data_IF_183690628758
#
_entry.id   IF_183690628758
#
_cell.length_a   1.000
_cell.length_b   1.000
_cell.length_c   1.000
_cell.angle_alpha   90.00
_cell.angle_beta   90.00
_cell.angle_gamma   90.00
#
_symmetry.space_group_name_H-M   'P 1'
#
loop_
_entity.id
_entity.type
_entity.pdbx_description
1 polymer ?
#
# COMPACT_ATOMS: atom_id res chain seq x y z
N UNK A 1 -20.46 -0.96 73.77
CA UNK A 1 -20.40 -1.98 72.38
C UNK A 1 -19.96 -1.29 70.73
N UNK A 2 -18.82 -1.16 70.40
CA UNK A 2 -18.55 -0.80 68.86
C UNK A 2 -17.45 -1.39 68.36
N UNK A 3 -18.23 -2.02 66.82
CA UNK A 3 -17.83 -2.85 66.24
C UNK A 3 -16.33 -2.01 65.86
N UNK A 4 -14.48 -2.32 65.88
CA UNK A 4 -14.06 -2.49 64.69
C UNK A 4 -14.08 -2.93 63.54
N UNK A 5 -14.07 -1.95 62.53
CA UNK A 5 -14.26 -2.23 60.84
C UNK A 5 -12.54 -2.40 60.47
N UNK A 6 -12.41 -3.49 60.18
CA UNK A 6 -10.88 -3.78 59.57
C UNK A 6 -11.11 -3.00 57.94
N UNK A 7 -10.07 -2.12 57.22
CA UNK A 7 -10.56 -1.93 56.25
C UNK A 7 -9.67 -3.16 55.27
N UNK A 8 -9.77 -3.81 54.30
CA UNK A 8 -8.65 -4.25 53.42
C UNK A 8 -8.14 -3.23 52.86
N UNK A 9 -6.78 -3.35 52.24
CA UNK A 9 -6.63 -2.72 51.07
C UNK A 9 -7.34 -2.80 49.81
N UNK A 10 -7.64 -1.99 49.34
CA UNK A 10 -8.26 -2.46 47.65
C UNK A 10 -6.83 -2.14 46.99
N UNK A 11 -6.80 -4.07 46.53
CA UNK A 11 -5.93 -5.25 45.36
C UNK A 11 -6.44 -4.45 44.22
N UNK A 12 -6.19 -3.36 43.14
CA UNK A 12 -6.41 -2.85 41.64
C UNK A 12 -5.80 -4.40 41.50
N UNK A 13 -6.92 -4.75 40.49
CA UNK A 13 -6.59 -6.02 39.72
C UNK A 13 -5.64 -6.03 38.54
N UNK A 14 -4.52 -6.91 38.63
CA UNK A 14 -3.79 -6.54 37.24
C UNK A 14 -3.97 -6.04 35.93
N UNK A 15 -3.77 -5.46 35.16
CA UNK A 15 -4.43 -5.42 33.71
C UNK A 15 -4.23 -6.24 33.34
N UNK A 16 -5.28 -6.67 32.57
CA UNK A 16 -5.57 -7.68 31.24
C UNK A 16 -4.32 -7.69 30.29
N UNK A 17 -4.02 -8.56 29.83
CA UNK A 17 -3.37 -8.82 28.68
C UNK A 17 -3.59 -8.05 27.61
N UNK A 18 -4.83 -7.87 26.96
CA UNK A 18 -5.45 -6.79 26.13
C UNK A 18 -5.06 -5.11 26.51
N UNK A 19 -4.69 -4.80 27.52
CA UNK A 19 -4.49 -3.57 28.30
C UNK A 19 -3.20 -3.28 28.08
N UNK A 20 -2.52 -4.86 28.38
CA UNK A 20 -1.01 -4.69 28.04
C UNK A 20 -0.19 -4.19 26.88
N UNK A 21 -0.78 -5.23 25.86
CA UNK A 21 -0.73 -5.14 24.58
C UNK A 21 -1.44 -3.45 24.09
N UNK A 22 -2.46 -3.25 24.49
CA UNK A 22 -2.64 -1.84 24.33
C UNK A 22 -2.30 -0.98 24.76
N UNK A 23 -1.39 -1.06 25.56
CA UNK A 23 -0.42 -0.09 26.25
C UNK A 23 1.20 0.28 25.43
N UNK A 24 1.73 -1.51 25.48
CA UNK A 24 2.94 -1.39 24.61
C UNK A 24 2.52 -0.94 23.46
N UNK A 25 1.26 -1.08 22.56
CA UNK A 25 1.34 -0.35 21.14
C UNK A 25 1.57 0.83 21.02
N UNK A 26 0.31 1.96 22.40
CA UNK A 26 0.87 3.14 22.45
C UNK A 26 2.29 4.15 22.91
N UNK A 27 2.92 3.04 23.11
CA UNK A 27 4.24 2.94 23.50
C UNK A 27 5.23 2.86 22.73
N UNK A 28 4.68 2.65 21.18
CA UNK A 28 5.54 2.07 20.29
C UNK A 28 5.56 3.57 19.12
N UNK A 29 4.48 4.11 19.57
CA UNK A 29 4.50 5.66 19.18
C UNK A 29 5.03 6.19 19.12
N UNK A 30 5.58 6.58 20.71
CA UNK A 30 6.55 7.34 21.21
C UNK A 30 7.91 7.17 20.87
N UNK A 31 7.99 5.43 20.46
CA UNK A 31 9.84 5.46 20.30
C UNK A 31 9.82 5.57 18.88
N UNK A 32 8.74 5.22 17.77
CA UNK A 32 8.70 5.73 15.95
C UNK A 32 9.20 7.33 16.09
N UNK A 33 8.50 8.12 16.66
CA UNK A 33 8.63 9.58 16.71
C UNK A 33 10.14 9.70 16.79
N UNK A 34 10.54 9.51 16.57
CA UNK A 34 12.55 9.84 17.03
C UNK A 34 13.00 8.99 15.50
N UNK A 35 12.10 8.22 14.36
CA UNK A 35 12.86 8.06 13.14
C UNK A 35 12.26 9.12 12.17
N UNK A 36 10.66 9.93 12.68
CA UNK A 36 10.33 10.85 12.31
C UNK A 36 10.93 11.89 11.05
N UNK A 37 11.95 12.25 11.93
CA UNK A 37 12.63 13.41 11.03
C UNK A 37 13.40 12.89 9.73
N UNK A 38 12.94 13.52 8.87
CA UNK A 38 14.27 13.16 7.27
C UNK A 38 15.22 13.73 7.64
N UNK A 39 16.69 13.07 6.75
CA UNK A 39 17.22 14.10 6.08
C UNK A 39 17.41 14.64 4.96
N UNK A 40 17.00 16.01 4.81
CA UNK A 40 16.98 16.56 3.64
C UNK A 40 18.25 16.24 2.45
N UNK A 41 19.21 15.88 2.61
CA UNK A 41 20.28 15.56 2.10
C UNK A 41 20.06 13.92 1.37
N UNK A 42 19.68 13.48 2.50
CA UNK A 42 19.34 11.70 1.87
C UNK A 42 18.05 11.90 0.79
N UNK A 43 17.05 12.65 1.75
CA UNK A 43 16.01 12.45 0.28
C UNK A 43 16.75 12.94 -0.87
N UNK A 44 16.93 14.01 -1.00
CA UNK A 44 17.14 14.39 -2.39
C UNK A 44 18.35 13.49 -2.90
N UNK A 45 18.83 12.61 -2.34
CA UNK A 45 19.70 11.35 -2.78
C UNK A 45 18.88 10.42 -3.48
N UNK A 46 17.66 10.34 -2.99
CA UNK A 46 17.13 8.98 -2.47
C UNK A 46 16.17 9.67 -3.83
N UNK A 47 15.53 10.88 -4.39
CA UNK A 47 15.15 11.14 -5.47
C UNK A 47 16.34 11.26 -6.92
N UNK A 48 17.17 11.62 -6.50
CA UNK A 48 18.20 11.77 -7.54
C UNK A 48 18.82 10.07 -8.12
N UNK A 49 19.15 9.30 -7.21
CA UNK A 49 19.09 7.80 -7.46
C UNK A 49 18.12 6.67 -8.01
N UNK A 50 17.01 7.34 -8.19
CA UNK A 50 15.89 7.13 -8.21
C UNK A 50 14.96 7.65 -10.11
N UNK A 51 15.23 9.46 -10.21
CA UNK A 51 14.69 9.76 -11.44
C UNK A 51 15.85 9.38 -12.40
N UNK A 52 17.04 9.74 -12.58
CA UNK A 52 17.95 9.61 -13.26
C UNK A 52 18.53 7.79 -13.69
N UNK A 53 18.29 6.87 -12.99
CA UNK A 53 17.61 5.04 -13.32
C UNK A 53 16.59 5.54 -14.51
N UNK A 54 15.75 5.75 -13.86
CA UNK A 54 14.33 5.78 -14.48
C UNK A 54 14.21 6.28 -15.73
N UNK A 55 14.78 7.40 -16.17
CA UNK A 55 14.93 8.48 -17.63
C UNK A 55 16.48 7.50 -18.33
N UNK A 56 17.31 7.51 -17.72
CA UNK A 56 18.22 6.50 -18.69
C UNK A 56 17.85 5.30 -18.83
N UNK A 57 16.91 4.17 -18.26
CA UNK A 57 16.32 3.15 -18.54
C UNK A 57 15.48 3.19 -19.60
N UNK A 58 14.59 4.44 -19.31
CA UNK A 58 13.32 4.65 -20.43
C UNK A 58 13.94 4.72 -21.80
N UNK A 59 14.98 5.68 -21.88
CA UNK A 59 15.41 6.57 -22.67
C UNK A 59 16.56 5.01 -23.56
N UNK A 60 17.11 4.10 -22.68
CA UNK A 60 17.91 2.98 -23.80
C UNK A 60 16.70 2.59 -23.72
N UNK A 61 15.59 2.11 -23.26
CA UNK A 61 14.53 1.14 -24.04
C UNK A 61 14.31 1.77 -25.21
N UNK A 62 13.64 2.59 -24.97
CA UNK A 62 13.68 3.39 -26.16
C UNK A 62 14.50 3.64 -27.65
N UNK A 63 15.14 3.67 -27.07
CA UNK A 63 16.85 3.15 -28.10
C UNK A 63 16.96 2.04 -28.86
N UNK A 64 16.77 1.62 -28.16
CA UNK A 64 16.95 -0.17 -28.15
C UNK A 64 15.39 -0.65 -28.89
N UNK A 65 14.56 -0.07 -29.04
CA UNK A 65 13.18 -0.71 -29.69
C UNK A 65 13.86 -0.24 -31.10
N UNK A 66 14.22 0.99 -31.31
CA UNK A 66 14.63 1.42 -32.94
C UNK A 66 15.69 -0.07 -33.83
N UNK A 67 16.51 -0.16 -33.29
CA UNK A 67 17.45 -1.49 -33.55
C UNK A 67 16.71 -2.87 -33.48
N UNK A 68 15.98 -2.96 -32.41
CA UNK A 68 15.80 -4.13 -31.69
C UNK A 68 14.64 -4.56 -30.81
N UNK A 69 13.40 -5.18 -31.23
CA UNK A 69 12.56 -5.61 -30.15
C UNK A 69 12.72 -6.33 -28.94
N UNK A 70 13.14 -7.08 -29.23
CA UNK A 70 14.00 -7.51 -27.34
C UNK A 70 14.55 -6.60 -27.03
N UNK A 71 15.80 -6.58 -27.08
CA UNK A 71 16.59 -5.72 -25.85
C UNK A 71 15.59 -4.65 -25.13
N UNK A 72 15.05 -3.99 -26.06
CA UNK A 72 14.74 -3.35 -25.76
C UNK A 72 13.33 -3.24 -24.41
N UNK A 73 12.37 -4.31 -24.63
CA UNK A 73 11.25 -4.65 -23.72
C UNK A 73 12.52 -5.19 -22.35
N UNK A 74 13.37 -6.12 -22.39
CA UNK A 74 14.12 -5.83 -21.23
C UNK A 74 14.69 -5.02 -20.47
N UNK A 75 14.44 -3.71 -21.26
CA UNK A 75 15.00 -2.58 -20.28
C UNK A 75 14.04 -2.04 -19.93
N UNK A 76 12.80 -2.09 -20.38
CA UNK A 76 11.11 -1.57 -19.98
C UNK A 76 11.36 -2.29 -18.48
N UNK A 77 12.10 -3.56 -17.63
CA UNK A 77 11.54 -3.81 -16.70
C UNK A 77 12.89 -2.86 -15.30
N UNK A 78 13.57 -2.75 -15.55
CA UNK A 78 14.12 -1.74 -14.81
C UNK A 78 13.93 -0.27 -14.63
N UNK A 79 13.56 0.00 -16.26
CA UNK A 79 12.25 1.04 -16.35
C UNK A 79 11.19 1.41 -15.26
N UNK A 80 10.59 0.34 -14.93
CA UNK A 80 9.32 -0.43 -14.19
C UNK A 80 9.73 -0.39 -12.90
N UNK A 81 10.88 -1.19 -12.60
CA UNK A 81 11.43 -1.28 -11.09
C UNK A 81 11.43 0.39 -10.53
N UNK A 82 12.18 1.04 -11.18
CA UNK A 82 12.41 2.65 -10.59
C UNK A 82 11.33 3.41 -10.61
N UNK A 83 9.93 3.05 -11.41
CA UNK A 83 9.14 3.79 -11.52
C UNK A 83 8.16 3.62 -10.69
N UNK A 84 8.38 2.11 -10.28
CA UNK A 84 7.42 1.66 -8.79
C UNK A 84 8.46 2.88 -7.59
N UNK A 85 9.84 2.41 -7.79
CA UNK A 85 10.24 3.31 -6.69
C UNK A 85 9.95 4.97 -6.47
N UNK A 86 9.48 5.48 -7.63
CA UNK A 86 9.31 6.77 -7.75
C UNK A 86 7.68 6.70 -7.08
N UNK A 87 6.71 5.68 -7.43
CA UNK A 87 5.53 6.11 -6.33
C UNK A 87 5.91 5.60 -5.27
N UNK A 88 7.15 5.05 -4.44
CA UNK A 88 7.76 5.28 -2.85
C UNK A 88 7.69 6.49 -2.36
N UNK A 89 8.78 6.88 -3.24
CA UNK A 89 8.61 8.34 -2.91
C UNK A 89 7.54 8.95 -2.98
N UNK A 90 6.76 9.40 -4.05
CA UNK A 90 5.41 9.65 -3.82
C UNK A 90 4.76 9.31 -3.02
N UNK A 91 4.72 8.07 -2.50
CA UNK A 91 3.82 7.92 -1.14
C UNK A 91 4.09 8.70 0.23
N UNK A 92 5.75 8.88 0.41
CA UNK A 92 6.20 9.39 1.73
C UNK A 92 5.80 10.60 1.42
N UNK A 93 5.85 11.10 -0.07
CA UNK A 93 5.38 12.89 0.22
C UNK A 93 4.17 12.92 0.57
N UNK A 94 3.05 12.01 -0.09
CA UNK A 94 1.49 12.08 1.12
C UNK A 94 1.42 12.11 2.58
N UNK A 95 2.66 11.20 2.81
CA UNK A 95 1.95 11.49 4.62
C UNK A 95 3.38 12.78 4.50
N UNK A 96 3.89 13.35 3.93
CA UNK A 96 4.55 14.87 4.28
C UNK A 96 5.89 13.81 4.93
N UNK A 97 6.48 12.63 4.81
CA UNK A 97 7.65 12.20 5.61
C UNK A 97 8.95 12.40 4.65
N UNK A 98 8.81 12.70 3.70
CA UNK A 98 9.93 13.04 3.16
C UNK A 98 10.78 13.83 3.14
N UNK A 99 10.03 15.09 3.29
CA UNK A 99 11.22 16.30 3.05
C UNK A 99 11.05 17.06 4.23
N UNK A 100 9.78 16.61 4.93
CA UNK A 100 9.16 17.21 6.35
C UNK A 100 9.02 18.66 5.81
N UNK A 101 8.70 19.20 4.33
CA UNK A 101 8.31 20.28 4.32
C UNK A 101 7.19 19.89 3.22
N UNK A 102 5.55 20.42 3.69
CA UNK A 102 4.86 19.80 3.31
C UNK A 102 4.52 20.74 1.85
N UNK A 103 4.79 22.15 1.36
CA UNK A 103 5.05 22.36 0.17
C UNK A 103 5.54 21.71 -0.91
N UNK A 104 7.40 21.20 -0.51
CA UNK A 104 8.08 20.46 -1.04
C UNK A 104 7.28 19.49 -1.25
N UNK A 105 7.29 18.18 -0.34
CA UNK A 105 6.34 16.93 -0.88
C UNK A 105 5.42 16.90 -1.65
N UNK A 106 4.60 17.82 -1.25
CA UNK A 106 3.27 18.36 -2.34
C UNK A 106 3.38 18.51 -3.80
N UNK A 107 4.60 19.23 -3.81
CA UNK A 107 4.92 19.41 -5.41
C UNK A 107 5.69 18.37 -5.99
N UNK A 108 6.92 17.71 -4.86
CA UNK A 108 7.27 16.60 -5.63
C UNK A 108 6.03 15.54 -5.84
N UNK A 109 5.53 15.21 -5.52
CA UNK A 109 4.23 13.89 -5.32
C UNK A 109 3.55 14.34 -6.29
N UNK A 110 3.51 15.77 -6.83
CA UNK A 110 2.43 16.29 -7.85
C UNK A 110 3.23 15.72 -9.28
N UNK A 111 4.41 16.49 -9.46
CA UNK A 111 5.28 15.54 -10.26
C UNK A 111 5.48 14.81 -10.74
N UNK A 112 5.84 13.65 -9.56
CA UNK A 112 6.15 12.25 -9.65
C UNK A 112 4.33 11.59 -10.07
N UNK A 113 3.50 11.76 -9.65
CA UNK A 113 2.42 11.78 -10.19
C UNK A 113 1.65 11.86 -11.43
N UNK A 114 2.37 12.51 -12.54
CA UNK A 114 2.39 12.36 -13.43
C UNK A 114 3.00 11.27 -14.06
N UNK A 115 4.11 11.10 -13.93
CA UNK A 115 4.85 9.48 -14.44
C UNK A 115 4.25 8.42 -13.78
N UNK A 116 3.67 8.72 -12.80
CA UNK A 116 3.36 7.22 -12.22
C UNK A 116 1.40 7.23 -12.55
N UNK A 117 1.68 7.83 -12.53
CA UNK A 117 -0.20 8.39 -13.54
C UNK A 117 -1.40 8.55 -12.36
N UNK A 118 -0.83 9.00 -11.25
CA UNK A 118 -1.74 9.13 -9.77
C UNK A 118 -1.97 10.79 -9.75
N UNK A 119 -3.29 10.87 -9.49
CA UNK A 119 -3.90 12.22 -9.22
C UNK A 119 -3.02 12.47 -7.74
N UNK A 120 -1.91 13.00 -7.21
CA UNK A 120 -1.92 13.20 -6.01
C UNK A 120 -2.32 13.66 -5.28
N UNK A 121 -3.00 14.74 -4.78
CA UNK A 121 -3.60 15.20 -3.86
C UNK A 121 -5.18 14.28 -3.55
N UNK A 122 -5.62 13.42 -4.61
CA UNK A 122 -7.12 12.71 -4.59
C UNK A 122 -6.27 11.36 -3.84
N UNK A 123 -5.42 11.01 -4.60
CA UNK A 123 -4.56 9.64 -4.02
C UNK A 123 -4.22 10.14 -2.82
N UNK A 124 -3.69 10.66 -2.10
CA UNK A 124 -3.17 11.38 -0.60
C UNK A 124 -4.00 11.14 0.21
N UNK A 125 -5.30 11.93 -0.31
CA UNK A 125 -6.74 11.96 0.62
C UNK A 125 -7.08 10.41 0.75
N UNK A 126 -7.28 9.73 -0.17
CA UNK A 126 -8.01 8.29 -0.15
C UNK A 126 -6.84 7.44 0.48
N UNK A 127 -5.71 7.65 0.46
CA UNK A 127 -4.19 7.16 1.11
C UNK A 127 -4.63 7.31 2.66
N UNK A 128 -5.26 8.51 2.68
CA UNK A 128 -4.87 8.79 4.54
C UNK A 128 -6.20 8.00 4.96
N UNK A 129 -7.29 8.24 4.10
CA UNK A 129 -8.39 7.43 5.14
C UNK A 129 -8.18 6.13 4.77
N UNK A 130 -7.43 5.13 4.09
CA UNK A 130 -7.06 4.38 4.28
C UNK A 130 -6.35 3.92 5.82
N UNK A 131 -5.21 4.34 5.86
CA UNK A 131 -4.46 4.40 6.73
C UNK A 131 -5.73 4.90 8.23
N UNK A 132 -6.40 5.49 8.17
CA UNK A 132 -7.16 5.69 9.24
C UNK A 132 -8.21 4.49 9.39
N UNK A 133 -8.41 3.57 8.59
CA UNK A 133 -9.62 2.76 8.67
C UNK A 133 -9.06 1.40 8.30
N UNK A 134 -7.94 1.05 7.77
CA UNK A 134 -7.57 -0.37 7.52
C UNK A 134 -7.82 -1.35 8.67
N UNK A 135 -8.11 -2.50 8.76
CA UNK A 135 -8.61 -3.57 9.51
C UNK A 135 -9.96 -3.67 9.78
N UNK A 136 -10.90 -2.11 9.47
CA UNK A 136 -12.06 -1.70 10.18
C UNK A 136 -12.87 -2.00 9.27
N UNK A 137 -13.67 -3.51 9.76
CA UNK A 137 -14.58 -4.02 8.63
C UNK A 137 -15.76 -3.09 8.51
N UNK A 138 -16.20 -2.42 9.47
CA UNK A 138 -17.17 -0.78 9.16
C UNK A 138 -16.90 -0.02 8.30
N UNK A 139 -15.56 0.63 7.65
CA UNK A 139 -15.06 1.52 7.74
C UNK A 139 -13.78 1.39 6.22
N UNK A 140 -14.07 0.05 5.79
CA UNK A 140 -13.17 -0.22 4.51
C UNK A 140 -13.71 -0.06 3.15
N UNK A 141 -13.02 0.02 2.33
CA UNK A 141 -13.15 0.20 1.04
C UNK A 141 -12.70 1.18 -0.04
N UNK A 142 -12.47 2.60 0.77
CA UNK A 142 -11.48 3.51 0.22
C UNK A 142 -10.11 3.07 0.15
N UNK A 143 -9.69 2.97 -0.91
CA UNK A 143 -8.16 2.55 -1.34
C UNK A 143 -7.44 1.24 -0.75
N UNK A 144 -8.92 0.36 -0.49
CA UNK A 144 -8.58 -1.10 0.06
C UNK A 144 -9.20 -1.88 -1.53
N UNK A 145 -8.12 -3.03 -1.41
CA UNK A 145 -8.70 -4.07 -2.30
C UNK A 145 -9.87 -4.68 -1.34
N UNK A 146 -11.74 -4.96 -1.96
CA UNK A 146 -12.60 -5.47 -1.90
C UNK A 146 -12.25 -6.66 -1.32
N UNK A 147 -12.68 -7.01 -0.17
CA UNK A 147 -12.52 -8.24 0.71
C UNK A 147 -13.66 -8.48 1.74
N UNK A 148 -14.52 -9.60 1.22
CA UNK A 148 -15.86 -9.90 2.03
C UNK A 148 -15.79 -10.60 2.83
N UNK A 149 -16.53 -10.81 3.52
CA UNK A 149 -16.58 -11.66 4.64
C UNK A 149 -17.22 -12.93 3.90
N UNK A 150 -17.17 -14.26 4.74
CA UNK A 150 -17.89 -15.32 4.63
C UNK A 150 -19.38 -14.85 3.85
N UNK A 151 -20.28 -14.60 4.95
CA UNK A 151 -21.53 -14.06 5.40
C UNK A 151 -21.75 -13.19 4.24
N UNK A 152 -21.16 -12.02 3.91
CA UNK A 152 -21.63 -10.80 2.75
C UNK A 152 -21.15 -12.11 0.97
N UNK A 153 -20.01 -12.37 1.32
CA UNK A 153 -19.93 -13.36 -0.13
C UNK A 153 -21.28 -14.33 -0.36
N UNK A 154 -21.74 -14.93 1.02
CA UNK A 154 -22.86 -15.86 0.83
C UNK A 154 -24.36 -15.47 0.32
N UNK A 155 -24.21 -13.95 0.81
CA UNK A 155 -25.45 -13.11 0.32
C UNK A 155 -25.90 -12.96 -0.96
N UNK A 156 -24.50 -12.59 -1.62
CA UNK A 156 -24.40 -11.99 -3.00
C UNK A 156 -25.11 -13.45 -4.06
N UNK A 157 -26.07 -13.13 -5.12
CA UNK A 157 -26.47 -13.86 -5.90
C UNK A 157 -25.46 -14.43 -6.31
N UNK A 158 -25.85 -15.77 -7.64
CA UNK A 158 -24.85 -16.03 -8.36
C UNK A 158 -24.00 -15.66 -9.15
N UNK A 159 -24.78 -14.69 -9.49
CA UNK A 159 -23.83 -13.55 -10.57
C UNK A 159 -22.90 -12.72 -9.85
N UNK A 160 -23.17 -12.22 -8.77
CA UNK A 160 -22.53 -11.38 -7.46
C UNK A 160 -21.20 -12.21 -7.51
N UNK A 161 -21.51 -13.44 -6.74
CA UNK A 161 -20.58 -14.50 -6.35
C UNK A 161 -19.42 -14.72 -7.76
N UNK A 162 -20.31 -14.93 -8.72
CA UNK A 162 -19.07 -14.73 -10.18
C UNK A 162 -18.21 -13.78 -10.32
N UNK A 163 -18.93 -12.39 -10.31
CA UNK A 163 -18.09 -11.43 -10.37
C UNK A 163 -17.07 -10.81 -9.27
N UNK A 164 -17.29 -11.38 -7.52
CA UNK A 164 -16.17 -11.28 -7.03
C UNK A 164 -15.17 -12.37 -6.81
N UNK A 165 -15.56 -13.03 -7.61
CA UNK A 165 -14.52 -14.52 -8.21
C UNK A 165 -13.44 -14.15 -8.70
N UNK A 166 -13.76 -13.43 -9.91
CA UNK A 166 -13.12 -12.97 -11.18
C UNK A 166 -12.11 -11.19 -10.88
N UNK A 167 -13.19 -10.91 -9.75
CA UNK A 167 -12.11 -9.65 -9.18
C UNK A 167 -11.40 -10.29 -8.36
N UNK A 168 -11.40 -11.43 -7.81
CA UNK A 168 -10.25 -11.66 -6.71
C UNK A 168 -9.39 -12.51 -7.66
N UNK A 169 -9.71 -13.27 -8.87
CA UNK A 169 -8.48 -13.81 -9.63
C UNK A 169 -7.43 -13.48 -10.28
N UNK A 170 -6.08 -13.83 -9.97
CA UNK A 170 -4.64 -13.56 -10.11
C UNK A 170 -4.34 -12.75 -11.38
N UNK A 171 -5.06 -13.05 -12.39
CA UNK A 171 -4.99 -12.16 -13.55
C UNK A 171 -5.39 -11.30 -13.82
N UNK A 172 -6.84 -11.04 -13.45
CA UNK A 172 -7.99 -9.98 -13.50
C UNK A 172 -6.83 -9.70 -12.60
N UNK A 173 -6.58 -9.39 -11.06
CA UNK A 173 -6.07 -8.28 -10.16
C UNK A 173 -4.76 -8.15 -10.64
N UNK A 174 -3.96 -8.50 -10.86
CA UNK A 174 -2.41 -8.06 -11.10
C UNK A 174 -2.07 -7.88 -12.63
N UNK A 175 -3.30 -8.42 -13.73
CA UNK A 175 -2.94 -8.58 -15.22
C UNK A 175 -3.43 -7.13 -15.39
N UNK A 176 -4.94 -7.23 -15.05
CA UNK A 176 -6.07 -6.12 -15.84
C UNK A 176 -5.95 -5.07 -14.77
N UNK A 177 -6.27 -4.98 -13.44
CA UNK A 177 -6.42 -4.46 -12.23
C UNK A 177 -5.24 -3.26 -12.50
N UNK A 178 -3.93 -3.84 -12.76
CA UNK A 178 -3.32 -2.55 -13.09
C UNK A 178 -3.67 -1.16 -14.09
N UNK A 179 -4.12 -2.05 -15.43
CA UNK A 179 -4.43 -1.35 -16.57
C UNK A 179 -5.30 -0.32 -15.96
N UNK A 180 -6.52 -1.06 -15.83
CA UNK A 180 -7.81 -0.48 -15.39
C UNK A 180 -7.86 0.66 -14.35
N UNK A 181 -6.99 0.68 -13.12
CA UNK A 181 -6.66 1.59 -11.92
C UNK A 181 -6.21 2.72 -13.04
N UNK A 182 -4.31 2.44 -13.23
CA UNK A 182 -4.19 3.74 -13.36
C UNK A 182 -4.33 4.56 -14.59
N UNK A 183 -5.12 3.75 -15.86
CA UNK A 183 -5.47 4.22 -17.31
C UNK A 183 -7.19 4.57 -17.24
N UNK A 184 -7.81 4.08 -16.80
CA UNK A 184 -9.12 4.32 -16.17
C UNK A 184 -9.46 4.86 -15.16
N UNK A 185 -9.91 4.18 -13.88
CA UNK A 185 -10.05 4.27 -12.73
C UNK A 185 -9.79 5.85 -12.50
N UNK A 186 -8.39 6.18 -12.57
CA UNK A 186 -7.75 7.16 -11.99
C UNK A 186 -7.66 8.61 -12.53
N UNK A 187 -8.53 8.37 -13.89
CA UNK A 187 -8.83 9.39 -14.35
C UNK A 187 -10.21 10.58 -13.88
N UNK A 188 -11.04 9.70 -12.98
CA UNK A 188 -12.01 10.39 -12.39
C UNK A 188 -11.57 10.38 -10.74
N UNK A 189 -12.52 11.29 -9.84
CA UNK A 189 -12.24 11.03 -8.42
C UNK A 189 -13.29 10.02 -8.06
N UNK A 190 -13.19 8.55 -8.73
CA UNK A 190 -14.30 8.02 -8.03
C UNK A 190 -14.09 7.59 -6.07
N UNK A 191 -15.39 7.84 -5.72
CA UNK A 191 -15.22 7.66 -4.18
C UNK A 191 -15.62 9.05 -3.79
N UNK A 192 -14.90 10.04 -4.49
CA UNK A 192 -14.46 11.36 -3.86
C UNK A 192 -15.50 12.39 -4.94
N UNK A 193 -16.13 12.02 -5.91
CA UNK A 193 -16.90 12.82 -6.70
C UNK A 193 -17.67 14.50 -6.29
N UNK A 194 -18.09 13.67 -5.04
CA UNK A 194 -18.66 14.82 -4.40
C UNK A 194 -18.19 15.40 -2.96
N UNK A 195 -17.04 15.32 -2.61
CA UNK A 195 -16.22 15.52 -1.64
C UNK A 195 -15.73 16.98 -2.09
N UNK A 196 -16.10 17.94 -2.68
CA UNK A 196 -15.55 18.90 -2.81
C UNK A 196 -14.78 19.43 -4.75
N UNK A 197 -14.01 20.52 -4.65
CA UNK A 197 -13.44 20.83 -5.77
C UNK A 197 -12.04 20.19 -5.63
N UNK A 198 -11.30 19.98 -4.59
CA UNK A 198 -9.90 19.18 -4.68
C UNK A 198 -9.86 17.81 -5.47
N UNK A 199 -10.49 16.93 -4.91
CA UNK A 199 -10.19 15.74 -5.51
C UNK A 199 -10.33 15.97 -7.26
N UNK A 200 -11.39 16.28 -8.25
CA UNK A 200 -11.39 17.26 -9.37
C UNK A 200 -10.29 17.85 -10.09
N UNK A 201 -10.09 19.13 -9.02
CA UNK A 201 -8.74 19.71 -9.65
C UNK A 201 -7.87 18.75 -9.50
N UNK A 202 -7.13 18.06 -8.53
CA UNK A 202 -6.53 17.39 -8.92
C UNK A 202 -6.17 16.20 -9.49
N UNK A 203 -7.25 15.93 -10.10
CA UNK A 203 -7.41 14.55 -11.18
C UNK A 203 -7.09 14.97 -11.95
N UNK A 204 -8.12 16.46 -12.64
CA UNK A 204 -8.23 17.08 -13.99
C UNK A 204 -6.94 17.62 -14.29
N UNK A 205 -6.23 18.21 -13.39
CA UNK A 205 -4.55 19.03 -13.40
C UNK A 205 -4.00 18.05 -14.02
N UNK A 206 -4.21 16.30 -13.36
CA UNK A 206 -3.10 15.80 -13.34
C UNK A 206 -3.32 14.58 -15.04
N UNK A 207 -5.06 14.58 -15.38
CA UNK A 207 -4.90 14.09 -16.38
C UNK A 207 -4.30 15.34 -17.47
N UNK A 208 -4.56 16.88 -17.45
CA UNK A 208 -4.10 17.84 -18.60
C UNK A 208 -2.58 17.28 -18.44
N UNK A 209 -1.84 17.34 -17.72
CA UNK A 209 0.18 17.52 -17.40
C UNK A 209 0.15 16.14 -18.27
N UNK A 210 -0.55 14.59 -17.75
CA UNK A 210 -0.51 13.23 -18.40
C UNK A 210 -0.44 13.56 -20.19
N UNK A 211 -1.80 14.16 -20.19
CA UNK A 211 -1.65 14.32 -22.09
C UNK A 211 -1.02 14.73 -22.61
N UNK A 212 -0.51 16.18 -21.82
CA UNK A 212 1.03 17.29 -22.49
C UNK A 212 2.10 17.03 -22.28
N UNK A 213 2.58 16.00 -21.00
CA UNK A 213 3.85 14.87 -21.12
C UNK A 213 3.85 14.41 -22.54
N UNK A 214 2.43 13.34 -22.40
CA UNK A 214 2.47 12.06 -23.46
C UNK A 214 2.52 12.67 -24.83
N UNK A 215 2.09 13.74 -25.25
CA UNK A 215 1.86 14.47 -26.00
C UNK A 215 3.38 14.95 -27.01
N UNK A 216 4.11 15.37 -25.92
CA UNK A 216 5.71 15.67 -25.86
C UNK A 216 6.35 14.69 -26.36
N UNK A 217 6.32 13.61 -25.61
CA UNK A 217 7.01 12.20 -25.68
C UNK A 217 6.91 11.37 -27.22
N UNK A 218 5.52 11.67 -27.60
CA UNK A 218 5.09 11.10 -28.71
C UNK A 218 5.42 11.80 -29.88
N UNK A 219 5.68 13.17 -29.45
CA UNK A 219 5.97 14.28 -30.67
C UNK A 219 7.70 13.94 -30.74
N UNK A 220 8.18 13.64 -29.67
CA UNK A 220 10.08 13.50 -29.70
C UNK A 220 10.59 12.48 -30.11
N UNK A 221 9.47 10.79 -30.18
CA UNK A 221 9.70 10.00 -30.42
C UNK A 221 9.15 8.81 -31.00
N UNK A 222 7.90 9.30 -31.40
CA UNK A 222 7.08 8.81 -32.40
C UNK A 222 6.12 8.15 -31.42
N UNK A 223 4.69 7.94 -31.89
CA UNK A 223 3.68 6.64 -30.98
C UNK A 223 4.12 5.68 -30.98
N UNK A 224 4.81 4.77 -31.48
CA UNK A 224 4.46 3.20 -31.57
C UNK A 224 5.89 3.41 -30.56
N UNK A 225 7.26 3.74 -30.76
CA UNK A 225 7.66 3.63 -29.71
C UNK A 225 7.78 3.73 -28.60
N UNK A 226 6.85 5.24 -28.40
CA UNK A 226 6.60 5.69 -27.29
C UNK A 226 5.28 4.50 -26.14
N UNK A 227 4.31 4.28 -26.99
CA UNK A 227 3.38 2.85 -26.70
C UNK A 227 3.89 0.98 -26.28
N UNK A 228 4.98 1.12 -27.12
CA UNK A 228 6.06 -0.05 -26.57
C UNK A 228 6.90 -0.13 -25.37
N UNK A 229 7.25 1.56 -25.42
CA UNK A 229 8.33 1.51 -24.09
C UNK A 229 7.50 2.32 -22.65
N UNK A 230 6.94 3.06 -22.37
CA UNK A 230 5.26 3.36 -21.60
C UNK A 230 4.40 3.07 -21.19
N UNK A 231 4.03 2.61 -22.39
CA UNK A 231 2.66 1.54 -21.43
C UNK A 231 3.46 0.40 -20.60
N UNK A 232 3.70 -0.57 -21.26
CA UNK A 232 4.93 -1.48 -20.56
C UNK A 232 5.46 -0.82 -19.24
N UNK A 233 6.14 -0.31 -19.05
CA UNK A 233 6.50 0.06 -18.17
C UNK A 233 5.59 0.96 -16.81
N UNK A 234 4.57 1.20 -17.46
CA UNK A 234 3.83 1.84 -16.24
C UNK A 234 2.39 0.37 -15.70
N UNK A 235 2.23 -0.54 -17.15
CA UNK A 235 1.49 -1.81 -16.32
C UNK A 235 2.83 -2.57 -15.43
N UNK A 236 3.75 -3.13 -16.21
CA UNK A 236 4.27 -3.53 -14.94
C UNK A 236 4.61 -3.31 -13.53
N UNK A 237 5.07 -1.57 -13.38
CA UNK A 237 5.06 -0.94 -12.57
C UNK A 237 4.17 -1.07 -11.04
N UNK A 238 2.51 -0.54 -12.10
CA UNK A 238 1.34 -1.01 -11.47
C UNK A 238 1.06 -2.27 -11.04
N UNK A 239 1.57 -3.20 -11.91
CA UNK A 239 1.12 -5.14 -11.26
C UNK A 239 1.87 -5.19 -9.54
N UNK A 240 3.07 -4.68 -9.93
CA UNK A 240 4.43 -5.19 -8.85
C UNK A 240 3.79 -4.31 -7.69
N UNK A 241 3.33 -3.16 -7.76
CA UNK A 241 2.17 -1.90 -6.61
C UNK A 241 1.19 -2.32 -6.27
N UNK A 242 0.70 -3.25 -6.79
CA UNK A 242 -0.67 -3.68 -6.59
C UNK A 242 -0.51 -5.27 -5.73
N UNK A 243 0.19 -5.70 -6.48
CA UNK A 243 0.99 -6.81 -5.60
C UNK A 243 1.40 -6.55 -4.33
N UNK A 244 2.55 -5.59 -4.34
CA UNK A 244 3.12 -4.89 -2.78
C UNK A 244 2.00 -5.04 -1.65
N UNK A 245 1.16 -3.85 -2.26
CA UNK A 245 -0.35 -3.42 -0.82
C UNK A 245 -1.05 -4.41 -0.99
N UNK A 246 -1.17 -5.16 -1.73
CA UNK A 246 -2.21 -6.58 -1.64
C UNK A 246 -1.43 -7.23 -0.60
N UNK A 247 -0.38 -7.73 -0.74
CA UNK A 247 0.65 -9.60 0.05
C UNK A 247 0.46 -8.19 1.42
N UNK A 248 0.62 -7.19 1.34
CA UNK A 248 0.61 -6.23 2.89
C UNK A 248 -0.27 -6.56 3.90
N UNK A 249 -1.97 -6.66 3.28
CA UNK A 249 -2.94 -6.87 3.87
C UNK A 249 -3.66 -7.95 3.56
N UNK A 250 -3.07 -8.65 3.17
CA UNK A 250 -3.74 -10.01 2.41
C UNK A 250 -2.79 -11.31 3.08
N UNK A 251 -2.73 -11.58 4.28
CA UNK A 251 -1.74 -12.66 4.74
C UNK A 251 -2.58 -13.17 5.61
N UNK A 252 -1.87 -14.07 6.05
CA UNK A 252 -2.48 -15.18 6.97
C UNK A 252 -2.53 -14.92 8.37
N UNK A 253 -2.27 -14.02 8.75
CA UNK A 253 -2.29 -13.29 10.73
C UNK A 253 -2.87 -11.78 10.74
N UNK A 254 -2.91 -11.17 9.30
CA UNK A 254 -3.62 -10.44 9.24
C UNK A 254 -4.81 -9.87 10.30
N UNK A 255 -5.12 -9.15 10.90
CA UNK A 255 -6.23 -8.46 11.78
C UNK A 255 -7.12 -7.78 11.17
N UNK A 256 -8.51 -8.07 11.38
CA UNK A 256 -9.98 -7.42 10.61
C UNK A 256 -10.75 -7.31 11.93
N UNK A 257 -11.30 -6.29 12.34
CA UNK A 257 -12.32 -6.22 13.19
C UNK A 257 -13.42 -4.83 13.41
N UNK A 258 -14.37 -5.38 14.02
CA UNK A 258 -16.14 -3.89 14.15
C UNK A 258 -15.06 -3.26 15.35
N UNK A 259 -16.13 -2.07 15.39
CA UNK A 259 -16.07 -0.93 16.21
C UNK A 259 -17.44 -1.66 17.47
N UNK A 260 -17.29 -2.35 18.49
CA UNK A 260 -15.79 -1.39 19.44
C UNK A 260 -14.53 -2.14 19.61
N UNK A 261 -13.85 -2.71 19.22
CA UNK A 261 -13.01 -3.75 19.05
C UNK A 261 -11.99 -3.15 18.31
N UNK A 262 -12.50 -2.50 17.30
CA UNK A 262 -11.09 -2.24 16.43
C UNK A 262 -10.62 -0.95 17.33
N UNK A 263 -9.31 -1.09 17.52
CA UNK A 263 -8.26 0.02 17.86
C UNK A 263 -7.21 0.25 17.07
N UNK A 264 -6.85 1.60 16.13
CA UNK A 264 -6.14 1.77 15.28
C UNK A 264 -4.57 1.63 15.11
N UNK A 265 -4.11 1.58 16.82
CA UNK A 265 -2.92 0.89 17.10
C UNK A 265 -2.27 -0.97 16.65
N UNK A 266 -3.00 -1.45 17.02
CA UNK A 266 -3.39 -2.86 17.27
C UNK A 266 -3.87 -3.18 15.35
N UNK A 267 -4.51 -2.40 14.95
CA UNK A 267 -5.04 -2.86 13.57
C UNK A 267 -3.92 -2.72 12.27
N UNK A 268 -3.07 -1.27 13.32
CA UNK A 268 -1.99 -0.96 12.05
C UNK A 268 -0.26 -1.96 11.97
N UNK A 269 -0.68 -2.48 13.51
CA UNK A 269 0.69 -3.25 13.56
C UNK A 269 0.57 -4.82 12.95
N UNK A 270 -0.80 -5.43 13.33
CA UNK A 270 -1.38 -6.28 13.30
C UNK A 270 -1.69 -6.67 11.95
N UNK A 271 -2.68 -5.64 11.58
CA UNK A 271 -3.26 -5.88 9.87
C UNK A 271 -2.52 -5.69 8.95
N UNK A 272 -1.43 -5.49 9.03
CA UNK A 272 -0.08 -4.61 8.07
C UNK A 272 0.83 -5.98 7.92
N UNK A 273 1.42 -6.83 6.95
CA UNK A 273 2.77 -7.33 7.22
C UNK A 273 4.29 -6.77 7.14
N UNK A 274 4.97 -7.54 7.62
CA UNK A 274 6.58 -7.19 7.29
C UNK A 274 6.73 -8.12 5.90
N UNK A 275 6.59 -7.35 4.84
CA UNK A 275 7.21 -8.44 3.66
C UNK A 275 8.56 -7.96 3.34
N UNK A 276 9.04 -9.43 4.14
CA UNK A 276 10.36 -9.71 3.77
C UNK A 276 11.40 -9.99 2.84
N UNK A 277 11.79 -8.90 1.96
CA UNK A 277 12.11 -9.02 0.26
C UNK A 277 14.00 -8.66 0.87
N UNK A 278 14.28 -9.78 -0.44
CA UNK A 278 15.48 -10.01 -0.73
C UNK A 278 16.48 -8.19 -0.82
N UNK A 279 17.86 -7.83 -0.42
CA UNK A 279 18.04 -6.77 -0.35
C UNK A 279 17.58 -5.64 -1.27
N UNK A 280 17.90 -6.58 -3.14
CA UNK A 280 17.76 -5.32 -4.23
C UNK A 280 15.96 -5.16 -4.49
N UNK A 281 15.13 -6.44 -4.16
CA UNK A 281 13.90 -5.66 -4.12
C UNK A 281 13.22 -4.89 -2.64
N UNK A 282 13.82 -5.37 -1.77
CA UNK A 282 13.65 -4.03 -0.61
C UNK A 282 14.14 -2.83 -1.05
N UNK A 283 15.56 -2.68 -1.38
CA UNK A 283 16.18 -1.73 -1.83
C UNK A 283 14.91 -1.19 -2.89
N UNK A 284 14.62 -1.46 -4.11
CA UNK A 284 13.75 -0.89 -5.25
C UNK A 284 12.47 -0.90 -4.49
N UNK A 285 11.48 -1.17 -3.71
CA UNK A 285 10.64 -0.94 -2.99
C UNK A 285 10.39 0.00 -2.21
N UNK A 286 11.68 0.59 -1.76
CA UNK A 286 11.71 1.86 -1.11
C UNK A 286 11.49 1.04 0.67
N UNK A 287 12.36 -0.13 1.17
CA UNK A 287 11.43 -0.64 2.36
C UNK A 287 10.36 -0.74 2.75
N UNK A 288 9.29 -0.30 1.92
CA UNK A 288 7.95 -0.38 2.08
C UNK A 288 7.20 -1.78 2.75
N UNK A 289 7.93 -2.85 2.81
CA UNK A 289 7.67 -4.31 2.97
C UNK A 289 7.59 -4.12 4.38
N UNK A 290 8.40 -3.11 5.47
CA UNK A 290 8.33 -3.11 6.90
C UNK A 290 7.22 -2.09 7.16
N UNK A 291 5.39 -2.88 6.42
CA UNK A 291 4.45 -1.83 6.45
C UNK A 291 4.17 -1.63 7.47
N UNK A 292 3.68 -2.90 8.29
CA UNK A 292 3.31 -3.17 10.12
C UNK A 292 3.67 -1.28 10.61
N UNK A 293 5.19 -1.19 10.52
CA UNK A 293 5.73 -0.22 10.87
C UNK A 293 5.56 1.17 10.65
N UNK A 294 5.27 1.14 9.27
CA UNK A 294 4.26 2.38 8.15
C UNK A 294 3.05 2.90 8.84
N UNK A 295 2.02 1.41 8.37
CA UNK A 295 0.42 1.94 8.86
C UNK A 295 0.92 2.52 10.57
N UNK A 296 1.76 1.92 11.72
CA UNK A 296 1.36 3.00 12.90
C UNK A 296 2.05 3.98 12.84
N UNK A 297 3.14 4.17 12.16
CA UNK A 297 3.74 5.80 11.53
C UNK A 297 4.38 6.45 10.38
N UNK A 298 3.54 6.31 9.71
CA UNK A 298 3.65 6.72 8.10
C UNK A 298 4.18 8.14 8.07
N UNK A 299 4.88 9.07 8.99
CA UNK A 299 5.28 9.90 9.10
C UNK A 299 7.49 9.43 8.80
N UNK A 300 7.64 8.14 9.28
CA UNK A 300 8.79 7.35 9.44
C UNK A 300 9.27 7.43 7.87
N UNK A 301 10.10 7.74 6.97
CA UNK A 301 10.78 8.10 5.77
C UNK A 301 11.30 6.68 5.82
N UNK A 302 10.73 6.13 4.37
CA UNK A 302 11.01 4.63 3.86
C UNK A 302 12.44 4.37 4.26
N UNK A 303 13.96 5.46 4.00
CA UNK A 303 14.91 4.73 3.72
C UNK A 303 15.12 4.94 5.49
N UNK A 304 14.48 5.09 6.64
CA UNK A 304 14.63 5.03 7.93
C UNK A 304 13.67 3.66 8.56
N UNK A 305 13.16 3.35 7.86
CA UNK A 305 12.39 2.52 8.28
C UNK A 305 13.11 0.59 8.66
N UNK A 306 14.38 0.72 8.07
CA UNK A 306 15.37 -0.11 8.35
C UNK A 306 16.55 0.06 9.53
N UNK A 307 16.17 1.33 10.21
CA UNK A 307 16.61 2.04 11.51
C UNK A 307 15.80 1.34 12.52
N UNK A 308 14.45 1.35 12.23
CA UNK A 308 13.71 0.98 13.40
C UNK A 308 14.05 -0.50 13.43
N UNK A 309 13.91 -1.38 12.59
CA UNK A 309 13.66 -3.14 12.87
C UNK A 309 15.93 -3.22 13.16
N UNK A 310 16.61 -2.77 12.59
CA UNK A 310 17.70 -2.92 13.53
C UNK A 310 17.83 -2.45 15.10
N UNK A 311 17.30 -1.41 15.43
CA UNK A 311 16.99 -0.80 16.87
C UNK A 311 15.76 -1.55 17.53
N UNK A 312 15.34 -2.01 17.11
CA UNK A 312 14.11 -2.55 17.79
C UNK A 312 13.92 -4.03 16.70
N UNK A 313 14.60 -5.27 16.88
CA UNK A 313 14.38 -6.43 16.47
C UNK A 313 13.57 -6.97 16.64
N UNK A 314 12.54 -7.02 17.48
CA UNK A 314 11.36 -7.88 18.07
C UNK A 314 9.98 -7.48 17.01
N UNK A 315 10.40 -6.16 16.15
CA UNK A 315 9.33 -5.77 15.18
C UNK A 315 9.57 -6.40 14.03
N UNK A 316 10.54 -7.61 13.75
CA UNK A 316 11.01 -8.12 12.82
C UNK A 316 10.14 -9.06 12.48
N UNK A 317 9.64 -9.82 13.49
CA UNK A 317 9.16 -11.48 12.95
C UNK A 317 7.51 -11.25 12.98
N UNK A 318 7.16 -9.70 13.64
CA UNK A 318 5.50 -9.53 13.33
C UNK A 318 5.17 -9.31 11.98
N UNK A 319 3.87 -10.07 11.88
CA UNK A 319 3.77 -10.28 10.57
C UNK A 319 4.50 -10.78 9.36
N UNK A 320 6.08 -11.33 9.60
CA UNK A 320 6.71 -11.82 8.22
C UNK A 320 6.09 -12.18 7.50
N UNK A 321 6.39 -12.23 6.07
CA UNK A 321 6.35 -13.05 5.20
C UNK A 321 6.87 -12.71 4.44
N UNK A 322 7.44 -13.82 3.66
CA UNK A 322 8.74 -14.03 2.78
C UNK A 322 8.23 -13.66 1.17
N UNK A 323 8.80 -13.73 -0.14
CA UNK A 323 8.33 -13.83 -1.20
C UNK A 323 7.49 -15.28 -1.61
N UNK A 324 7.86 -15.95 -1.05
CA UNK A 324 7.67 -17.60 -1.39
C UNK A 324 5.78 -17.99 -0.90
N UNK A 325 6.11 -17.09 0.57
CA UNK A 325 4.74 -16.99 1.68
C UNK A 325 3.32 -15.86 1.01
N UNK A 326 3.86 -14.94 -0.31
CA UNK A 326 3.16 -13.97 -0.41
C UNK A 326 2.46 -14.64 -1.51
N UNK A 327 2.93 -15.61 -2.57
CA UNK A 327 2.51 -16.41 -3.37
C UNK A 327 1.54 -16.99 -2.94
N UNK A 328 1.44 -17.99 -2.02
CA UNK A 328 0.41 -18.50 -0.54
C UNK A 328 -0.86 -17.72 -0.55
N UNK A 329 -0.30 -16.49 -0.17
CA UNK A 329 -1.15 -15.23 0.47
C UNK A 329 -2.62 -14.99 -0.62
N UNK A 330 -2.17 -15.22 -2.42
CA UNK A 330 -2.88 -14.96 -3.06
C UNK A 330 -4.50 -16.17 -2.85
N UNK A 331 -4.21 -16.66 -2.49
CA UNK A 331 -5.72 -17.68 -2.22
C UNK A 331 -6.77 -17.81 -1.17
N UNK A 332 -6.22 -16.37 -0.53
CA UNK A 332 -6.72 -15.84 1.26
C UNK A 332 -7.71 -14.40 0.14
N UNK A 333 -9.03 -14.65 0.73
CA UNK A 333 -10.08 -13.95 -0.40
C UNK A 333 -11.06 -13.74 0.23
N UNK A 334 -11.46 -14.21 1.47
CA UNK A 334 -12.68 -13.67 2.22
C UNK A 334 -12.30 -14.29 3.52
N UNK A 335 -12.86 -12.80 4.37
CA UNK A 335 -12.34 -13.04 5.69
C UNK A 335 -13.84 -13.75 6.99
N UNK A 336 -12.97 -14.62 7.25
CA UNK A 336 -13.88 -15.26 8.27
C UNK A 336 -14.07 -15.14 9.72
N UNK A 337 -14.95 -14.67 9.83
CA UNK A 337 -15.31 -13.24 11.13
C UNK A 337 -15.08 -14.23 12.34
N UNK A 338 -15.53 -15.84 12.53
CA UNK A 338 -15.59 -16.88 13.56
C UNK A 338 -14.29 -17.14 14.08
N UNK A 339 -13.39 -17.66 12.97
CA UNK A 339 -12.00 -17.62 13.06
C UNK A 339 -11.13 -16.56 13.11
N UNK A 340 -11.29 -15.09 12.65
CA UNK A 340 -10.64 -14.15 12.55
C UNK A 340 -9.70 -14.16 11.37
N UNK A 341 -9.79 -15.37 10.24
CA UNK A 341 -8.12 -15.00 9.55
C UNK A 341 -9.35 -15.02 7.99
N UNK A 342 -8.45 -14.80 6.95
CA UNK A 342 -8.12 -14.58 5.85
C UNK A 342 -8.32 -16.08 5.33
N UNK A 343 -9.24 -16.82 4.07
CA UNK A 343 -9.35 -18.12 3.79
C UNK A 343 -9.83 -18.30 2.60
N UNK A 344 -9.45 -19.41 1.95
CA UNK A 344 -9.91 -19.95 0.37
C UNK A 344 -10.93 -19.90 0.25
N UNK A 345 -12.11 -19.53 -1.12
CA UNK A 345 -13.27 -20.14 -1.20
C UNK A 345 -13.47 -21.52 -0.99
N UNK A 346 -12.09 -22.65 -1.08
CA UNK A 346 -12.29 -23.55 -0.75
C UNK A 346 -12.34 -24.32 0.83
N UNK A 347 -12.07 -23.29 1.45
CA UNK A 347 -12.05 -23.40 2.91
C UNK A 347 -12.94 -22.77 3.15
N UNK A 348 -13.92 -21.97 2.91
CA UNK A 348 -15.14 -21.22 3.16
C UNK A 348 -16.25 -22.38 2.97
N UNK A 349 -15.82 -23.19 1.99
CA UNK A 349 -16.72 -24.08 1.36
C UNK A 349 -16.90 -25.01 2.55
N UNK A 350 -15.86 -25.94 2.59
CA UNK A 350 -15.51 -26.76 4.33
C UNK A 350 -15.90 -26.21 5.34
N UNK A 351 -16.02 -25.15 5.42
CA UNK A 351 -16.88 -24.65 6.90
C UNK A 351 -17.97 -24.16 6.39
N UNK A 352 -18.53 -24.36 5.98
CA UNK A 352 -20.24 -24.11 5.41
C UNK A 352 -20.73 -25.44 5.44
N UNK A 353 -19.54 -26.87 4.51
CA UNK A 353 -20.06 -28.17 5.19
C UNK A 353 -20.03 -28.88 6.84
N UNK A 354 -19.47 -28.10 7.07
CA UNK A 354 -18.92 -28.64 9.05
C UNK A 354 -20.49 -28.26 9.75
N UNK A 355 -20.93 -27.24 9.54
CA UNK A 355 -21.53 -26.29 10.21
C UNK A 355 -22.77 -26.69 9.43
#
# INVERSE_FOLDING_TARGET
MQIAASAQPDENPAPSDAHKEAFAEKHWLKILAGYRQPRAGRSAFELAVTVVPFALFWAAAWAAVHYSFWPGLILVIPAAAFLLRLFMIQHDCGHGSFFARRRLDDWVGRIIGILTLTPYDYWRRAHAEHHASAGNLDERGVGDIETLTIAEYNALSRWGRLGYRLYRHPIVMFGIGPAWLFIFKQRLPFGMMRSGALPWVSTMATNLAIALAAALLIWAVGIVPFLLVHLPTVLLAGAAGVWLFYVQHQFEETHWSKKPEWQFQHAALHGASHYDLPPVLRWITGNIGIHHVHHLSSRVPYYRLPEVLRDHPELADLGRITLMDSLRCVKLVLWDEQTKRLVSFRDAARLAAAR
#
